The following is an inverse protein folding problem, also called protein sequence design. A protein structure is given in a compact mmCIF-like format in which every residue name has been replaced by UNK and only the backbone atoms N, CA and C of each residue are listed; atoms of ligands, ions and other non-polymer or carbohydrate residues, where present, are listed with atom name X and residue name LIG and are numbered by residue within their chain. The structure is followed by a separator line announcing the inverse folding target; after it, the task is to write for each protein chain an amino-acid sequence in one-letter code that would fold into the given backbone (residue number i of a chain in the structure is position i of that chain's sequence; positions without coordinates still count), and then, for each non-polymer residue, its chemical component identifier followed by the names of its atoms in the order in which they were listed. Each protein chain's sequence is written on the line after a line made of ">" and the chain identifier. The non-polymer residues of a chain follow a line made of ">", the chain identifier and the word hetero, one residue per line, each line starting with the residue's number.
data_IF_751198197907
#
_entry.id   IF_751198197907
#
_cell.length_a   1.000
_cell.length_b   1.000
_cell.length_c   1.000
_cell.angle_alpha   90.00
_cell.angle_beta   90.00
_cell.angle_gamma   90.00
#
_symmetry.space_group_name_H-M   'P 1'
#
loop_
_entity.id
_entity.type
_entity.pdbx_description
1 polymer ?
#
# COMPACT_ATOMS: atom_id res chain seq x y z
N UNK A 1 -10.72 29.82 4.54
CA UNK A 1 -9.90 29.57 5.60
C UNK A 1 -9.05 30.78 5.49
N UNK A 2 -8.60 31.90 6.15
CA UNK A 2 -7.58 33.09 5.87
C UNK A 2 -6.25 32.32 6.97
N UNK A 3 -5.20 32.34 6.03
CA UNK A 3 -3.90 32.01 6.09
C UNK A 3 -3.22 32.79 7.82
N UNK A 4 -2.78 32.91 9.25
CA UNK A 4 -1.72 33.83 9.78
C UNK A 4 -0.96 34.78 9.08
N UNK A 5 -0.03 33.82 8.33
CA UNK A 5 1.00 34.40 7.26
C UNK A 5 1.31 33.44 6.66
N UNK A 6 1.25 33.52 5.46
CA UNK A 6 1.72 32.87 3.92
C UNK A 6 2.69 33.51 3.23
N UNK A 7 3.67 32.48 3.16
CA UNK A 7 5.02 32.54 2.47
C UNK A 7 4.69 32.17 1.35
N UNK A 8 6.11 32.63 0.42
CA UNK A 8 5.79 31.84 -0.99
C UNK A 8 7.46 31.28 -1.29
N UNK A 9 7.29 30.57 -2.22
CA UNK A 9 8.60 29.63 -2.23
C UNK A 9 9.44 30.84 -3.21
N UNK A 10 9.19 31.88 -3.88
CA UNK A 10 10.32 32.58 -4.33
C UNK A 10 10.81 33.45 -3.42
N UNK A 11 10.23 33.92 -2.51
CA UNK A 11 10.33 35.13 -1.38
C UNK A 11 11.49 34.15 -0.41
N UNK A 12 11.09 32.77 0.14
CA UNK A 12 11.99 31.92 1.14
C UNK A 12 13.32 31.47 0.24
N UNK A 13 13.23 31.10 -0.93
CA UNK A 13 14.17 30.86 -1.73
C UNK A 13 14.95 32.12 -1.89
N UNK A 14 14.50 33.18 -1.93
CA UNK A 14 15.96 34.60 -2.23
C UNK A 14 16.16 34.65 -0.96
N UNK A 15 15.55 34.60 0.35
CA UNK A 15 16.12 35.19 1.33
C UNK A 15 17.23 33.67 2.23
N UNK A 16 16.81 32.04 1.57
CA UNK A 16 17.78 31.64 1.66
C UNK A 16 19.18 31.42 0.80
N UNK A 17 18.91 32.03 -0.84
CA UNK A 17 20.30 32.22 -1.32
C UNK A 17 21.18 33.00 -0.68
N UNK A 18 22.42 32.43 -0.86
CA UNK A 18 23.98 33.28 -0.41
C UNK A 18 24.20 34.59 -1.31
N UNK A 19 24.74 35.42 -0.77
CA UNK A 19 25.05 36.26 -1.67
C UNK A 19 25.94 36.08 -3.28
N UNK A 20 26.59 34.89 -3.20
CA UNK A 20 27.08 34.46 -4.99
C UNK A 20 25.73 33.69 -5.79
N UNK A 21 24.54 33.61 -5.15
CA UNK A 21 23.65 33.00 -5.93
C UNK A 21 22.19 34.00 -6.90
N UNK A 22 22.15 34.06 -8.30
CA UNK A 22 21.59 34.78 -8.85
C UNK A 22 20.23 33.82 -9.24
N UNK A 23 19.13 34.65 -8.57
CA UNK A 23 17.93 33.79 -8.88
C UNK A 23 16.87 34.78 -9.75
N UNK A 24 16.54 34.18 -10.71
CA UNK A 24 15.77 34.78 -12.01
C UNK A 24 14.12 34.22 -11.86
N UNK A 25 13.01 34.79 -11.81
CA UNK A 25 11.87 34.39 -11.89
C UNK A 25 11.33 34.88 -13.45
N UNK A 26 10.27 33.33 -14.05
CA UNK A 26 9.33 33.43 -15.11
C UNK A 26 8.65 33.19 -14.94
N UNK A 27 7.24 33.15 -14.86
CA UNK A 27 6.09 32.22 -15.41
C UNK A 27 5.66 31.10 -15.38
N UNK A 28 6.00 31.34 -17.10
CA UNK A 28 6.32 30.16 -18.18
C UNK A 28 4.84 29.27 -18.43
N UNK A 29 3.54 29.50 -17.50
CA UNK A 29 2.65 29.58 -17.71
C UNK A 29 1.43 30.11 -16.79
N UNK A 30 0.26 29.98 -16.93
CA UNK A 30 -0.99 30.99 -16.13
C UNK A 30 -1.85 29.54 -15.37
N UNK A 31 -2.03 29.90 -14.23
CA UNK A 31 -3.20 28.73 -13.28
C UNK A 31 -4.64 29.36 -13.57
N UNK A 32 -4.46 29.97 -14.55
CA UNK A 32 -6.03 30.17 -14.86
C UNK A 32 -6.51 30.40 -16.32
N UNK A 33 -6.83 29.09 -16.92
CA UNK A 33 -7.16 28.71 -18.51
C UNK A 33 -8.27 29.96 -18.99
N UNK A 34 -8.14 30.77 -19.09
CA UNK A 34 -9.43 31.50 -19.82
C UNK A 34 -9.90 30.98 -20.97
N UNK A 35 -8.64 30.29 -21.61
CA UNK A 35 -9.14 29.83 -23.07
C UNK A 35 -9.60 27.98 -23.08
N UNK A 36 -9.14 27.26 -22.27
CA UNK A 36 -9.75 26.08 -21.49
C UNK A 36 -8.89 24.99 -22.42
N UNK A 37 -8.14 25.29 -23.15
CA UNK A 37 -7.67 24.19 -24.50
C UNK A 37 -5.87 24.09 -24.34
N UNK A 38 -5.34 24.13 -22.80
CA UNK A 38 -4.41 23.53 -22.66
C UNK A 38 -3.14 23.89 -23.93
N UNK A 39 -2.91 24.96 -24.26
CA UNK A 39 -2.39 25.30 -25.25
C UNK A 39 -1.09 26.21 -24.75
N UNK A 40 0.38 26.52 -24.69
CA UNK A 40 1.23 27.11 -24.17
C UNK A 40 1.07 28.05 -24.32
N UNK A 41 1.26 29.19 -23.47
CA UNK A 41 1.19 30.68 -23.82
C UNK A 41 2.55 30.90 -24.08
N UNK A 42 2.93 31.18 -25.93
CA UNK A 42 4.20 31.26 -26.12
C UNK A 42 5.23 32.15 -25.72
N UNK A 43 4.69 33.27 -25.76
CA UNK A 43 5.50 34.39 -24.42
C UNK A 43 6.12 34.29 -23.74
N UNK A 44 4.98 33.71 -22.37
CA UNK A 44 5.89 33.08 -21.13
C UNK A 44 6.72 31.50 -21.28
N UNK A 45 6.18 30.88 -22.20
CA UNK A 45 7.48 29.64 -22.74
C UNK A 45 9.11 30.21 -22.64
N UNK A 46 8.63 31.06 -23.57
CA UNK A 46 9.88 31.82 -24.26
C UNK A 46 10.76 32.63 -23.13
N UNK A 47 9.89 33.21 -22.22
CA UNK A 47 10.65 33.93 -21.21
C UNK A 47 11.42 33.14 -20.41
N UNK A 48 10.30 31.92 -20.09
CA UNK A 48 11.33 30.66 -19.30
C UNK A 48 11.99 30.26 -19.77
N UNK A 49 12.35 29.66 -20.91
CA UNK A 49 13.36 29.35 -21.64
C UNK A 49 14.78 30.31 -21.97
N UNK A 50 14.37 31.46 -21.92
CA UNK A 50 15.22 32.46 -22.07
C UNK A 50 16.13 32.50 -20.12
N UNK A 51 15.30 32.53 -19.41
CA UNK A 51 15.61 32.63 -18.24
C UNK A 51 16.65 31.17 -17.82
N UNK A 52 16.33 30.16 -18.25
CA UNK A 52 16.66 28.49 -18.01
C UNK A 52 18.25 28.61 -18.77
N UNK A 53 18.32 29.25 -20.36
CA UNK A 53 19.43 29.07 -21.20
C UNK A 53 20.62 29.88 -19.90
N UNK A 54 20.12 30.77 -19.11
CA UNK A 54 21.32 31.40 -18.59
C UNK A 54 21.52 30.88 -16.69
N UNK A 55 21.00 29.66 -16.41
CA UNK A 55 20.91 29.05 -15.01
C UNK A 55 21.86 28.17 -15.13
N UNK A 56 22.19 27.91 -13.88
CA UNK A 56 23.03 26.56 -13.90
C UNK A 56 22.07 25.86 -13.23
N UNK A 57 21.13 25.48 -12.71
CA UNK A 57 19.90 24.64 -12.35
C UNK A 57 18.45 25.64 -12.52
N UNK A 58 17.79 25.18 -12.66
CA UNK A 58 15.95 25.73 -13.05
C UNK A 58 15.34 24.75 -11.83
N UNK A 59 14.71 25.42 -11.11
CA UNK A 59 13.88 24.80 -10.33
C UNK A 59 12.36 25.04 -10.79
N UNK A 60 11.59 24.19 -11.56
CA UNK A 60 10.19 23.69 -12.01
C UNK A 60 9.17 23.80 -11.00
N UNK A 61 8.40 24.83 -10.98
CA UNK A 61 7.37 24.24 -9.72
C UNK A 61 6.21 24.41 -10.70
N UNK A 62 5.56 23.11 -10.34
CA UNK A 62 4.62 22.16 -11.47
C UNK A 62 3.41 21.95 -10.44
N UNK A 63 1.74 21.79 -11.21
CA UNK A 63 1.14 21.22 -9.91
C UNK A 63 -0.37 21.08 -10.33
N UNK A 64 -1.44 21.15 -9.55
CA UNK A 64 -2.34 21.35 -9.97
C UNK A 64 -3.28 23.02 -9.53
N UNK A 65 -4.10 23.16 -10.14
CA UNK A 65 -4.78 24.34 -10.41
C UNK A 65 -5.97 24.28 -9.63
N UNK A 66 -6.14 24.97 -8.70
CA UNK A 66 -7.62 25.05 -7.81
C UNK A 66 -9.04 24.56 -9.03
N UNK A 67 -8.90 24.58 -9.74
CA UNK A 67 -10.31 24.91 -11.06
C UNK A 67 -10.32 22.39 -10.87
N UNK A 68 -8.55 22.60 -10.78
CA UNK A 68 -8.49 20.70 -10.63
C UNK A 68 -8.95 20.17 -9.71
N UNK A 69 -9.00 20.58 -8.60
CA UNK A 69 -8.89 20.08 -7.48
C UNK A 69 -10.28 20.59 -6.65
N UNK A 70 -11.15 20.83 -6.59
CA UNK A 70 -12.09 21.71 -6.10
C UNK A 70 -13.21 20.55 -5.66
N UNK A 71 -13.49 21.51 -4.59
CA UNK A 71 -14.85 20.54 -3.33
C UNK A 71 -15.84 20.08 -4.53
N UNK A 72 -16.33 18.68 -4.17
CA UNK A 72 -17.47 18.55 -4.58
C UNK A 72 -17.49 18.00 -5.92
N UNK A 73 -16.40 17.34 -6.45
CA UNK A 73 -16.11 16.62 -7.86
C UNK A 73 -14.95 15.46 -7.67
N UNK A 74 -14.77 14.48 -8.54
CA UNK A 74 -13.97 13.83 -8.64
C UNK A 74 -13.27 14.13 -10.15
N UNK A 75 -11.78 14.07 -10.25
CA UNK A 75 -10.73 14.20 -11.46
C UNK A 75 -10.94 12.99 -12.48
N UNK A 76 -10.91 13.31 -13.46
CA UNK A 76 -11.08 12.24 -14.42
C UNK A 76 -9.45 11.61 -15.20
N UNK A 77 -8.78 12.42 -14.82
CA UNK A 77 -7.41 11.82 -15.00
C UNK A 77 -6.52 12.22 -13.76
N UNK A 78 -4.96 11.89 -13.83
CA UNK A 78 -4.32 12.13 -12.82
C UNK A 78 -3.16 12.61 -13.83
N UNK A 79 -2.76 13.12 -14.93
CA UNK A 79 -1.95 13.68 -15.70
C UNK A 79 -2.02 15.66 -14.75
N UNK A 80 -0.69 16.28 -15.28
CA UNK A 80 -0.57 17.50 -15.05
C UNK A 80 -1.18 18.11 -16.29
N UNK A 81 -1.59 19.40 -15.99
CA UNK A 81 -1.70 20.41 -17.50
C UNK A 81 -0.72 20.01 -18.64
N UNK A 82 -1.46 20.00 -19.57
CA UNK A 82 -0.61 19.89 -20.98
C UNK A 82 0.50 21.06 -20.82
N UNK A 83 0.25 22.18 -20.78
CA UNK A 83 0.51 23.51 -20.92
C UNK A 83 2.35 23.27 -20.05
N UNK A 84 2.12 22.92 -19.00
CA UNK A 84 2.75 22.55 -17.76
C UNK A 84 3.84 21.94 -18.10
N UNK A 85 3.70 20.49 -18.82
CA UNK A 85 4.27 19.43 -19.45
C UNK A 85 5.08 20.12 -20.75
N UNK A 86 4.37 20.89 -21.81
CA UNK A 86 4.95 21.36 -22.49
C UNK A 86 6.28 22.48 -22.48
N UNK A 87 6.34 23.71 -20.94
CA UNK A 87 6.54 24.14 -20.45
C UNK A 87 8.10 23.14 -20.12
N UNK A 88 7.98 22.25 -19.02
CA UNK A 88 8.94 21.06 -18.81
C UNK A 88 10.16 20.77 -19.93
N UNK A 89 8.97 20.45 -20.93
CA UNK A 89 9.75 20.05 -22.17
C UNK A 89 11.00 21.15 -22.86
N UNK A 90 10.12 22.20 -23.02
CA UNK A 90 11.23 23.50 -23.70
C UNK A 90 12.40 23.56 -22.73
N UNK A 91 11.87 23.67 -20.99
CA UNK A 91 13.00 24.05 -20.48
C UNK A 91 14.15 23.18 -20.55
N UNK A 92 13.76 21.66 -20.32
CA UNK A 92 14.93 20.45 -20.33
C UNK A 92 15.39 20.30 -21.33
N UNK A 93 15.10 20.76 -22.65
CA UNK A 93 15.73 21.23 -23.29
C UNK A 93 17.43 22.09 -23.82
N UNK A 94 16.56 22.69 -22.98
CA UNK A 94 18.13 24.19 -22.58
C UNK A 94 18.99 24.28 -21.23
N UNK A 95 18.18 23.44 -20.33
CA UNK A 95 18.85 23.44 -18.88
C UNK A 95 18.58 21.84 -18.47
N UNK A 96 19.59 21.55 -18.59
CA UNK A 96 19.83 19.81 -17.85
C UNK A 96 19.71 19.56 -16.65
N UNK A 97 19.84 20.33 -16.04
CA UNK A 97 19.31 20.47 -14.53
C UNK A 97 18.45 21.15 -14.08
N UNK A 98 17.45 20.01 -14.15
CA UNK A 98 16.21 20.53 -13.56
C UNK A 98 15.68 19.54 -12.19
N UNK A 99 15.84 20.47 -11.32
CA UNK A 99 14.53 20.07 -9.83
C UNK A 99 13.34 20.54 -10.56
N UNK A 100 12.23 19.48 -10.37
CA UNK A 100 10.27 19.55 -10.54
C UNK A 100 10.07 19.82 -9.01
N UNK A 101 9.35 20.41 -8.78
CA UNK A 101 8.52 20.66 -7.34
C UNK A 101 6.95 20.91 -7.63
N UNK A 102 6.50 19.83 -6.61
CA UNK A 102 5.27 19.33 -7.09
C UNK A 102 4.15 20.05 -6.13
N UNK A 103 3.42 20.30 -6.66
CA UNK A 103 1.91 20.97 -5.38
C UNK A 103 0.85 20.40 -5.86
N UNK A 104 -0.01 19.34 -5.45
CA UNK A 104 -1.14 18.73 -5.81
C UNK A 104 -1.99 18.26 -4.35
N UNK A 105 -3.00 18.24 -4.19
CA UNK A 105 -3.83 17.00 -3.36
C UNK A 105 -3.62 15.84 -3.46
N UNK A 106 -4.16 15.82 -5.08
CA UNK A 106 -4.12 14.00 -4.97
C UNK A 106 -2.49 13.39 -6.07
N UNK A 107 -2.98 12.23 -6.02
CA UNK A 107 -1.57 11.77 -6.64
C UNK A 107 -1.71 12.42 -8.70
N UNK A 108 -0.49 12.75 -8.60
CA UNK A 108 -0.52 13.24 -10.24
C UNK A 108 0.34 12.01 -10.84
N UNK A 109 0.42 11.93 -12.07
CA UNK A 109 1.20 10.98 -13.18
C UNK A 109 2.71 11.54 -13.40
N UNK A 110 3.77 10.55 -12.83
CA UNK A 110 5.11 11.58 -13.29
C UNK A 110 5.51 10.83 -14.12
N UNK A 111 4.82 9.83 -15.44
CA UNK A 111 5.12 8.53 -15.82
C UNK A 111 5.37 9.57 -17.11
N UNK A 112 5.15 10.67 -17.58
CA UNK A 112 5.08 11.01 -19.06
C UNK A 112 6.52 12.28 -18.85
N UNK A 113 7.24 12.23 -17.95
CA UNK A 113 8.17 13.42 -17.58
C UNK A 113 9.13 13.70 -16.81
N UNK A 114 8.64 12.62 -15.87
CA UNK A 114 10.23 12.85 -14.76
C UNK A 114 11.75 12.17 -14.87
N UNK A 115 11.82 11.48 -16.51
CA UNK A 115 12.93 11.15 -17.15
C UNK A 115 13.42 12.87 -17.82
N UNK A 116 12.44 13.95 -17.84
CA UNK A 116 13.17 15.39 -18.16
C UNK A 116 13.60 15.84 -16.82
N UNK A 117 13.75 15.47 -15.48
CA UNK A 117 13.94 16.30 -14.45
C UNK A 117 15.29 15.20 -13.96
N UNK A 118 16.32 15.78 -13.00
CA UNK A 118 17.38 15.47 -12.32
C UNK A 118 17.04 15.54 -11.02
N UNK A 119 15.83 15.87 -10.24
CA UNK A 119 15.28 15.57 -9.44
C UNK A 119 13.85 15.76 -8.87
N UNK A 120 12.81 15.49 -8.26
CA UNK A 120 11.56 15.77 -8.14
C UNK A 120 11.51 15.42 -7.00
N UNK A 121 10.58 16.52 -6.34
CA UNK A 121 10.81 17.12 -4.81
C UNK A 121 8.80 17.45 -4.73
N UNK A 122 8.20 16.23 -4.09
CA UNK A 122 6.74 16.18 -4.01
C UNK A 122 6.37 16.85 -2.99
N UNK A 123 5.91 17.95 -2.86
CA UNK A 123 5.37 19.15 -1.92
C UNK A 123 4.13 18.83 -1.50
N UNK A 124 3.20 17.67 -2.11
CA UNK A 124 1.62 18.01 -1.97
C UNK A 124 0.98 19.41 -1.74
N UNK A 125 0.23 19.93 -0.82
CA UNK A 125 -0.26 21.07 -0.25
C UNK A 125 0.53 21.19 1.21
N UNK A 126 1.44 22.27 0.85
CA UNK A 126 2.35 22.31 2.11
C UNK A 126 1.95 23.44 3.35
N UNK A 127 0.90 23.68 3.15
CA UNK A 127 0.27 24.65 4.11
C UNK A 127 1.04 26.22 3.95
N UNK A 128 0.33 26.90 5.26
CA UNK A 128 1.00 28.15 4.85
C UNK A 128 2.69 28.97 5.07
N UNK A 129 3.50 28.01 5.32
CA UNK A 129 4.65 28.21 5.44
C UNK A 129 5.58 27.14 4.77
N UNK A 130 5.03 26.75 3.58
CA UNK A 130 5.64 25.82 2.25
C UNK A 130 6.50 26.53 1.72
N UNK A 131 6.57 27.63 1.71
CA UNK A 131 7.53 28.18 0.63
C UNK A 131 8.59 28.41 1.37
N UNK A 132 9.20 28.56 2.52
CA UNK A 132 9.97 28.15 3.64
C UNK A 132 10.57 26.94 3.95
N UNK A 133 9.66 25.56 4.04
CA UNK A 133 9.64 24.27 4.58
C UNK A 133 10.25 24.10 3.23
N UNK A 134 9.50 24.06 1.45
CA UNK A 134 10.86 23.75 0.06
C UNK A 134 12.38 24.38 0.18
N UNK A 135 12.24 25.50 0.75
CA UNK A 135 13.34 26.55 0.55
C UNK A 135 14.20 25.95 1.49
N UNK A 136 14.15 25.20 2.32
CA UNK A 136 14.77 24.23 3.73
C UNK A 136 15.30 23.39 2.96
N UNK A 137 14.46 22.33 2.65
CA UNK A 137 14.89 21.28 1.73
C UNK A 137 15.83 21.36 0.12
N UNK A 138 15.55 22.39 -0.76
CA UNK A 138 16.15 22.57 -1.67
C UNK A 138 17.65 22.89 -1.51
N UNK A 139 18.17 23.62 -0.24
CA UNK A 139 18.96 24.42 0.34
C UNK A 139 20.05 22.88 0.46
N UNK A 140 19.20 21.97 1.44
CA UNK A 140 19.51 20.95 1.73
C UNK A 140 20.02 21.23 3.37
N UNK A 141 19.54 22.65 4.26
CA UNK A 141 19.59 23.06 5.34
C UNK A 141 18.92 21.38 6.12
N UNK A 142 18.01 21.24 5.75
CA UNK A 142 17.08 19.55 6.34
C UNK A 142 16.95 18.66 5.14
N UNK A 143 17.10 17.46 5.33
CA UNK A 143 17.50 16.33 4.23
C UNK A 143 15.45 16.23 4.16
N UNK A 144 14.64 15.91 3.20
CA UNK A 144 13.75 15.14 2.59
C UNK A 144 13.91 13.60 3.34
N UNK A 145 12.76 13.74 4.60
CA UNK A 145 12.07 12.74 4.68
C UNK A 145 11.37 12.02 5.29
N UNK A 146 9.86 12.76 4.16
CA UNK A 146 8.73 12.28 3.58
C UNK A 146 8.83 10.87 3.12
N UNK A 147 7.95 9.88 3.48
CA UNK A 147 7.52 8.70 2.33
C UNK A 147 6.17 8.75 1.97
N UNK A 148 5.61 8.56 0.62
CA UNK A 148 4.16 8.13 0.32
C UNK A 148 3.61 7.79 0.92
N UNK A 149 2.50 7.93 0.58
CA UNK A 149 0.93 7.50 2.00
C UNK A 149 0.37 6.77 0.40
N UNK A 150 0.58 6.93 -0.44
CA UNK A 150 -0.30 6.58 -1.63
C UNK A 150 0.72 6.64 -3.24
N UNK A 151 0.30 5.38 -3.35
CA UNK A 151 1.14 4.81 -4.57
C UNK A 151 0.90 5.56 -6.10
N UNK A 152 2.18 6.26 -7.01
CA UNK A 152 2.20 6.79 -7.99
C UNK A 152 2.05 6.21 -8.81
N UNK A 153 0.85 5.62 -9.64
CA UNK A 153 1.34 4.43 -10.96
C UNK A 153 1.52 5.15 -11.86
N UNK A 154 1.32 4.20 -13.14
CA UNK A 154 2.00 4.85 -14.41
C UNK A 154 0.95 5.22 -15.24
N UNK A 155 -0.12 4.44 -14.81
CA UNK A 155 -1.78 5.30 -15.29
C UNK A 155 -2.52 5.01 -14.36
N UNK A 156 -3.54 6.25 -14.61
CA UNK A 156 -4.87 5.91 -14.07
C UNK A 156 -5.66 4.60 -14.17
N UNK A 157 -6.00 3.93 -15.47
CA UNK A 157 -6.29 2.37 -15.72
C UNK A 157 -5.35 1.34 -14.78
N UNK A 158 -4.42 1.26 -14.58
CA UNK A 158 -4.07 0.60 -13.26
C UNK A 158 -4.17 0.55 -11.60
N UNK A 159 -5.25 1.55 -11.53
CA UNK A 159 -5.75 1.19 -10.00
C UNK A 159 -6.72 0.22 -10.49
N UNK A 160 -6.75 -0.54 -9.11
CA UNK A 160 -7.94 -1.83 -9.01
C UNK A 160 -9.40 -1.30 -9.35
N UNK A 161 -9.91 -0.30 -8.91
CA UNK A 161 -10.74 0.60 -8.91
C UNK A 161 -11.04 0.38 -10.08
N UNK A 162 -10.59 0.99 -11.13
CA UNK A 162 -10.74 2.21 -12.49
C UNK A 162 -12.14 1.42 -13.09
N UNK A 163 -12.18 0.02 -13.11
CA UNK A 163 -13.39 -0.59 -13.86
C UNK A 163 -15.11 0.26 -12.96
N UNK A 164 -14.86 -0.01 -12.22
CA UNK A 164 -16.13 0.40 -10.76
C UNK A 164 -16.31 1.46 -10.76
N UNK A 165 -15.29 2.59 -10.59
CA UNK A 165 -15.64 3.75 -10.45
C UNK A 165 -15.97 4.83 -11.50
N UNK A 166 -16.81 6.00 -11.41
CA UNK A 166 -17.59 6.02 -10.39
C UNK A 166 -18.97 5.39 -9.70
N UNK A 167 -19.21 4.67 -10.32
CA UNK A 167 -20.00 3.17 -10.38
C UNK A 167 -21.49 4.29 -11.28
N UNK A 168 -22.28 3.78 -11.44
CA UNK A 168 -23.84 3.78 -12.16
C UNK A 168 -25.15 3.85 -11.19
N UNK A 169 -26.10 4.07 -11.66
CA UNK A 169 -27.28 4.35 -11.36
C UNK A 169 -27.47 4.37 -9.78
N UNK A 170 -26.26 5.45 -9.05
CA UNK A 170 -26.48 5.77 -7.77
C UNK A 170 -25.96 4.47 -6.63
N UNK A 171 -24.71 3.33 -7.60
CA UNK A 171 -24.67 2.48 -6.87
C UNK A 171 -22.94 2.04 -7.34
N UNK A 172 -22.09 2.07 -6.53
CA UNK A 172 -20.97 1.50 -7.03
C UNK A 172 -20.08 0.46 -6.12
N UNK A 173 -19.70 -0.68 -7.17
CA UNK A 173 -19.35 -1.64 -6.30
C UNK A 173 -17.98 -1.51 -6.01
N UNK A 174 -17.39 -2.23 -4.77
CA UNK A 174 -15.95 -2.05 -4.50
C UNK A 174 -15.65 -3.17 -4.98
N UNK A 175 -15.33 -3.69 -6.48
CA UNK A 175 -15.29 -5.26 -6.64
C UNK A 175 -13.25 -5.42 -6.63
N UNK A 176 -12.48 -4.71 -6.47
CA UNK A 176 -11.42 -4.66 -6.37
C UNK A 176 -11.45 -5.45 -4.62
N UNK A 177 -12.27 -5.37 -3.58
CA UNK A 177 -12.25 -5.77 -2.37
C UNK A 177 -10.86 -5.81 -1.13
N UNK A 178 -10.40 -6.04 -1.10
CA UNK A 178 -8.55 -5.71 -0.39
C UNK A 178 -7.93 -5.53 -0.90
N UNK A 179 -7.65 -5.45 -2.73
CA UNK A 179 -6.76 -5.38 -3.18
C UNK A 179 -7.07 -3.59 -3.41
N UNK A 180 -6.94 -3.19 -2.88
CA UNK A 180 -6.77 -1.31 -2.81
C UNK A 180 -5.46 -1.11 -2.67
N UNK A 181 -4.82 0.07 -3.70
CA UNK A 181 -3.86 0.48 -3.26
C UNK A 181 -2.37 -0.87 -3.77
N UNK A 182 -1.63 -0.15 -2.98
CA UNK A 182 -0.12 -1.08 -3.17
C UNK A 182 -0.45 -2.57 -2.96
N UNK A 183 -1.67 -3.01 -2.17
CA UNK A 183 -2.12 -4.28 -1.88
C UNK A 183 -2.28 -4.96 -3.63
N UNK A 184 -3.20 -4.29 -4.61
CA UNK A 184 -2.91 -4.80 -5.62
C UNK A 184 -1.91 -4.88 -6.05
N UNK A 185 -1.46 -3.31 -6.29
CA UNK A 185 0.27 -3.61 -7.30
C UNK A 185 0.80 -4.64 -6.75
N UNK A 186 1.42 -4.71 -5.61
CA UNK A 186 2.09 -5.38 -4.89
C UNK A 186 2.06 -6.77 -4.93
N UNK A 187 0.64 -7.06 -4.97
CA UNK A 187 0.27 -8.74 -4.92
C UNK A 187 0.82 -9.17 -6.42
N UNK A 188 0.06 -8.48 -7.48
CA UNK A 188 -0.18 -8.89 -8.82
C UNK A 188 1.42 -8.43 -9.62
N UNK A 189 2.55 -7.91 -8.62
CA UNK A 189 3.41 -7.40 -9.08
C UNK A 189 3.38 -6.01 -10.62
N UNK A 190 2.18 -5.48 -10.51
CA UNK A 190 1.90 -4.08 -11.51
C UNK A 190 3.07 -3.35 -11.38
N UNK A 191 3.67 -3.08 -12.56
CA UNK A 191 4.68 -1.57 -12.11
C UNK A 191 3.94 -0.36 -11.98
N UNK A 192 4.50 0.41 -11.08
CA UNK A 192 4.28 1.94 -10.53
C UNK A 192 5.92 2.56 -10.96
N UNK A 193 5.11 4.11 -10.95
CA UNK A 193 6.21 5.09 -11.14
C UNK A 193 6.74 5.03 -9.37
N UNK A 194 6.16 4.90 -8.21
CA UNK A 194 7.07 5.25 -7.44
C UNK A 194 5.85 3.94 -6.26
N UNK A 195 6.39 3.46 -5.37
CA UNK A 195 5.31 2.33 -4.89
C UNK A 195 4.76 3.17 -3.56
N UNK A 196 4.42 2.52 -2.19
CA UNK A 196 4.14 3.06 -1.31
C UNK A 196 5.23 2.96 -0.20
N UNK A 197 4.97 3.91 0.50
CA UNK A 197 6.35 3.92 1.05
C UNK A 197 7.41 4.70 0.94
N UNK A 198 7.68 4.85 -0.61
CA UNK A 198 8.56 5.12 -1.28
C UNK A 198 9.40 6.85 -0.79
N UNK A 199 10.55 7.13 -0.87
CA UNK A 199 10.91 8.27 -0.61
C UNK A 199 12.66 7.99 -0.14
N UNK A 200 12.82 9.29 -0.57
CA UNK A 200 14.44 9.45 -1.26
C UNK A 200 14.79 10.27 0.46
N UNK A 201 15.86 10.30 0.83
CA UNK A 201 16.61 11.26 1.34
C UNK A 201 18.40 11.44 1.01
N UNK A 202 18.76 12.94 1.66
CA UNK A 202 20.12 13.20 0.90
C UNK A 202 21.37 12.82 2.03
N UNK A 203 21.33 11.40 2.57
CA UNK A 203 21.53 11.19 3.16
C UNK A 203 21.42 8.98 2.76
N UNK A 204 21.88 8.29 2.91
CA UNK A 204 22.17 6.92 2.66
C UNK A 204 21.67 5.84 4.25
N UNK A 205 21.09 5.03 4.50
CA UNK A 205 20.96 3.94 5.43
C UNK A 205 20.55 2.90 5.25
N UNK A 206 21.36 1.75 5.99
CA UNK A 206 21.66 0.80 6.17
C UNK A 206 20.46 -0.39 7.20
N UNK A 207 20.52 -1.56 6.73
CA UNK A 207 19.23 -2.32 7.71
C UNK A 207 20.30 -3.63 8.35
N UNK A 208 20.30 -4.08 9.24
CA UNK A 208 21.21 -5.38 9.68
C UNK A 208 20.29 -5.91 11.01
N UNK A 209 20.37 -6.79 11.34
CA UNK A 209 20.61 -7.68 12.43
C UNK A 209 19.21 -7.95 13.03
N UNK A 210 18.22 -8.15 11.76
CA UNK A 210 16.94 -8.57 11.83
C UNK A 210 16.91 -9.78 12.65
N UNK A 211 15.91 -9.29 14.10
CA UNK A 211 15.21 -10.78 14.99
C UNK A 211 14.09 -10.43 15.06
N UNK A 212 13.58 -12.06 15.20
CA UNK A 212 11.92 -12.38 15.20
C UNK A 212 11.86 -12.93 16.44
N UNK A 213 11.37 -12.56 17.70
CA UNK A 213 11.10 -13.64 18.88
C UNK A 213 10.11 -13.78 19.64
N UNK A 214 9.53 -14.50 19.52
CA UNK A 214 8.19 -14.96 20.10
C UNK A 214 7.77 -14.38 21.10
N UNK A 215 7.17 -13.82 21.46
CA UNK A 215 6.62 -13.11 22.98
C UNK A 215 5.24 -13.39 23.55
N UNK A 216 4.64 -14.02 23.05
CA UNK A 216 3.53 -14.49 23.69
C UNK A 216 2.52 -15.16 22.23
N UNK A 217 1.49 -16.23 22.26
CA UNK A 217 0.39 -16.74 21.73
C UNK A 217 -0.11 -15.64 20.39
N UNK A 218 0.86 -16.00 19.20
CA UNK A 218 0.95 -15.62 18.21
C UNK A 218 1.40 -14.50 18.41
N UNK A 219 2.33 -13.88 18.96
CA UNK A 219 2.79 -12.21 19.45
C UNK A 219 4.30 -12.85 19.09
N UNK A 220 4.51 -12.04 18.44
CA UNK A 220 6.41 -11.15 18.34
C UNK A 220 6.96 -10.45 18.47
N UNK A 221 7.93 -9.73 19.42
CA UNK A 221 9.09 -8.62 18.95
C UNK A 221 9.98 -8.66 17.82
N UNK A 222 9.54 -7.67 17.19
CA UNK A 222 10.36 -7.50 15.79
C UNK A 222 11.28 -6.36 16.37
N UNK A 223 13.18 -6.19 16.26
CA UNK A 223 13.76 -5.57 16.34
C UNK A 223 14.69 -5.25 14.94
N UNK A 224 15.03 -4.40 14.62
CA UNK A 224 16.02 -4.25 13.76
C UNK A 224 17.24 -3.35 13.45
N UNK A 225 18.82 -3.57 13.55
CA UNK A 225 19.33 -2.29 13.48
C UNK A 225 19.50 -1.48 11.94
N UNK A 226 19.13 -0.03 12.19
CA UNK A 226 19.26 1.00 11.39
C UNK A 226 20.51 1.96 11.50
N UNK A 227 21.20 1.83 10.21
CA UNK A 227 22.67 2.62 10.63
C UNK A 227 22.57 3.75 9.46
N UNK A 228 22.79 5.22 9.94
CA UNK A 228 22.84 5.72 8.74
C UNK A 228 24.51 5.90 8.19
N UNK A 229 24.60 5.77 6.75
CA UNK A 229 25.65 5.52 6.36
C UNK A 229 26.26 6.53 5.32
N UNK A 230 25.69 7.61 5.28
CA UNK A 230 26.20 8.59 4.47
C UNK A 230 26.69 9.86 5.29
N UNK A 231 26.68 10.68 4.43
CA UNK A 231 27.75 12.53 5.22
C UNK A 231 26.88 13.78 5.70
N UNK A 232 25.19 12.93 5.98
CA UNK A 232 24.84 14.14 6.51
C UNK A 232 24.04 13.42 7.61
N UNK A 233 23.60 14.39 8.70
CA UNK A 233 21.80 13.84 8.99
C UNK A 233 20.70 13.70 8.36
N UNK A 234 20.22 13.07 9.00
CA UNK A 234 18.84 12.58 8.42
C UNK A 234 18.10 11.56 8.73
N UNK A 235 16.66 11.86 8.68
CA UNK A 235 15.56 10.76 8.71
C UNK A 235 15.64 9.80 8.38
N UNK A 236 15.00 8.75 8.77
CA UNK A 236 14.57 7.01 8.49
C UNK A 236 13.45 6.74 8.56
N UNK A 237 12.64 5.97 7.66
CA UNK A 237 11.25 5.63 8.55
C UNK A 237 11.54 3.81 8.00
N UNK A 238 11.39 3.37 8.95
CA UNK A 238 11.43 2.05 9.04
C UNK A 238 10.24 0.96 8.88
N UNK A 239 9.84 0.45 8.07
CA UNK A 239 8.25 -0.03 7.38
C UNK A 239 8.62 -1.75 7.86
N UNK A 240 7.75 -1.94 8.77
CA UNK A 240 7.29 -3.39 8.95
C UNK A 240 6.14 -3.78 8.04
N UNK A 241 6.32 -5.20 7.17
CA UNK A 241 5.16 -5.61 6.50
C UNK A 241 5.67 -6.78 6.79
N UNK A 242 4.12 -7.54 7.06
CA UNK A 242 3.65 -9.12 6.48
C UNK A 242 3.12 -9.82 5.42
N UNK A 243 4.03 -10.71 5.30
CA UNK A 243 3.87 -11.18 3.54
C UNK A 243 3.27 -12.39 4.04
N UNK A 244 3.03 -13.14 2.87
CA UNK A 244 2.19 -14.39 2.62
C UNK A 244 2.39 -15.02 1.29
N UNK A 245 2.93 -15.95 1.31
CA UNK A 245 3.50 -16.74 -0.17
C UNK A 245 2.01 -17.68 -0.24
N UNK A 246 1.04 -17.38 -1.40
CA UNK A 246 0.15 -17.90 -1.73
C UNK A 246 0.11 -18.38 -3.09
N UNK A 247 0.37 -19.53 -3.41
CA UNK A 247 0.38 -19.87 -5.12
C UNK A 247 -1.39 -19.15 -6.03
N UNK A 248 -2.35 -18.99 -4.93
CA UNK A 248 -3.34 -18.09 -5.39
C UNK A 248 -3.69 -16.79 -4.26
N UNK A 249 -3.59 -15.82 -4.46
CA UNK A 249 -4.09 -15.45 -3.76
C UNK A 249 -5.15 -15.10 -2.92
N UNK A 250 -5.22 -15.71 -1.93
CA UNK A 250 -6.27 -15.28 -0.54
C UNK A 250 -6.59 -13.84 -0.18
N UNK A 251 -5.17 -13.25 0.04
CA UNK A 251 -5.29 -12.19 0.82
C UNK A 251 -3.90 -11.30 -0.09
N UNK A 252 -3.76 -9.98 0.51
CA UNK A 252 -3.12 -9.02 -0.48
C UNK A 252 -1.44 -10.01 0.40
N UNK A 253 -0.20 -9.78 -0.88
CA UNK A 253 0.86 -10.81 -0.75
C UNK A 253 1.80 -10.28 0.41
N UNK A 254 1.81 -8.69 0.92
CA UNK A 254 2.02 -8.18 2.13
C UNK A 254 1.06 -6.99 2.18
N UNK A 255 1.08 -6.75 3.84
CA UNK A 255 1.03 -5.59 4.33
C UNK A 255 1.48 -5.04 5.54
N UNK A 256 1.66 -3.24 4.99
CA UNK A 256 2.14 -2.52 6.50
C UNK A 256 1.64 -2.87 7.97
N UNK A 257 2.27 -3.35 8.92
CA UNK A 257 1.86 -3.52 10.16
C UNK A 257 2.50 -2.68 11.29
N UNK A 258 3.56 -2.00 10.89
CA UNK A 258 4.32 -1.02 11.66
C UNK A 258 5.16 -0.10 11.14
N UNK A 259 5.61 1.03 11.34
CA UNK A 259 6.27 1.71 10.71
C UNK A 259 7.19 2.85 12.08
N UNK A 260 9.00 2.99 11.81
CA UNK A 260 8.92 4.01 13.39
C UNK A 260 9.95 5.11 12.90
N UNK A 261 10.18 6.24 12.84
CA UNK A 261 10.92 7.66 12.23
C UNK A 261 12.05 7.74 13.50
N UNK A 262 13.00 7.39 12.35
CA UNK A 262 14.51 7.78 13.43
C UNK A 262 15.59 8.68 12.90
N UNK A 263 16.24 9.49 13.75
CA UNK A 263 16.90 10.25 13.43
C UNK A 263 18.30 10.22 13.86
N UNK A 264 19.38 10.09 12.68
CA UNK A 264 20.54 9.93 13.19
C UNK A 264 21.91 10.52 12.36
N UNK A 265 22.65 11.01 13.11
CA UNK A 265 23.90 11.50 12.73
C UNK A 265 24.81 10.57 11.51
N UNK A 266 25.86 10.98 10.85
CA UNK A 266 26.54 10.30 9.89
C UNK A 266 27.15 9.50 11.15
N UNK A 267 27.02 7.71 10.76
CA UNK A 267 27.65 6.61 11.53
C UNK A 267 26.66 6.55 12.21
N UNK A 268 25.82 6.84 12.94
CA UNK A 268 25.47 6.72 14.10
C UNK A 268 24.23 5.21 13.89
N UNK A 269 23.71 4.15 14.56
CA UNK A 269 22.95 3.34 14.18
C UNK A 269 22.24 3.22 15.40
N UNK A 270 20.77 3.06 15.14
CA UNK A 270 19.60 2.76 16.50
C UNK A 270 19.08 0.94 16.26
N UNK A 271 18.72 0.88 17.33
CA UNK A 271 17.60 -0.58 17.17
C UNK A 271 16.32 -0.54 17.57
N UNK A 272 15.73 -0.56 16.18
CA UNK A 272 14.05 -0.14 16.26
C UNK A 272 13.02 -1.97 16.47
N UNK A 273 12.60 -1.31 17.34
CA UNK A 273 11.71 -2.19 17.90
C UNK A 273 10.05 -2.42 17.53
N UNK A 274 9.64 -3.53 17.08
CA UNK A 274 8.54 -2.96 16.62
C UNK A 274 7.76 -4.83 17.55
N UNK A 275 6.15 -4.52 18.33
CA UNK A 275 5.51 -5.26 18.39
C UNK A 275 4.10 -6.00 17.21
N UNK A 276 3.99 -7.27 17.11
CA UNK A 276 3.46 -8.28 16.15
C UNK A 276 2.34 -8.95 17.23
N UNK A 277 1.33 -8.65 16.90
CA UNK A 277 0.56 -9.62 17.63
C UNK A 277 -0.59 -10.25 16.54
N UNK A 278 -1.39 -11.65 17.21
CA UNK A 278 -2.40 -12.14 16.29
C UNK A 278 -3.48 -11.30 15.11
N UNK A 279 -3.68 -10.22 15.49
CA UNK A 279 -4.09 -9.30 14.73
C UNK A 279 -3.56 -8.66 13.83
N UNK A 280 -2.43 -8.86 13.90
CA UNK A 280 -1.43 -8.39 12.63
C UNK A 280 -1.31 -9.37 11.62
N UNK A 281 -1.42 -10.56 11.65
CA UNK A 281 -1.88 -11.66 10.78
C UNK A 281 -3.13 -12.11 10.24
N UNK A 282 -3.95 -11.53 11.29
CA UNK A 282 -5.33 -12.55 10.72
C UNK A 282 -5.55 -12.16 9.97
N UNK A 283 -6.72 -12.87 9.26
CA UNK A 283 -7.79 -11.91 8.49
C UNK A 283 -9.31 -12.17 8.40
N UNK A 284 -9.82 -11.36 8.37
CA UNK A 284 -11.73 -11.29 8.67
C UNK A 284 -12.17 -12.69 7.47
N UNK A 285 -12.79 -13.47 8.33
CA UNK A 285 -13.61 -14.52 7.60
C UNK A 285 -15.53 -14.21 7.75
N UNK A 286 -15.46 -13.84 6.12
CA UNK A 286 -17.25 -13.78 6.42
C UNK A 286 -18.34 -14.83 7.01
N UNK A 287 -17.78 -15.86 6.65
CA UNK A 287 -18.61 -17.13 7.17
C UNK A 287 -18.80 -17.12 8.76
N UNK A 288 -17.72 -16.74 9.43
CA UNK A 288 -17.69 -16.80 10.88
C UNK A 288 -18.34 -15.22 11.65
N UNK A 289 -18.34 -14.29 10.70
CA UNK A 289 -18.36 -12.56 11.26
C UNK A 289 -17.08 -12.58 12.34
N UNK A 290 -16.02 -12.48 12.12
CA UNK A 290 -14.49 -12.64 12.70
C UNK A 290 -13.87 -12.66 12.27
N UNK A 291 -12.56 -12.00 13.33
CA UNK A 291 -11.27 -12.72 12.63
C UNK A 291 -10.73 -14.02 12.63
N UNK A 292 -9.44 -14.33 12.32
CA UNK A 292 -8.89 -15.89 12.33
C UNK A 292 -7.85 -15.72 11.93
N UNK A 293 -6.81 -16.51 12.62
CA UNK A 293 -5.56 -16.27 12.69
C UNK A 293 -5.25 -17.75 12.08
N UNK A 294 -4.24 -17.91 10.99
CA UNK A 294 -4.10 -19.13 10.05
C UNK A 294 -3.14 -19.90 10.87
N UNK A 295 -2.85 -21.20 10.87
CA UNK A 295 -1.95 -21.96 11.28
C UNK A 295 -0.85 -22.33 9.82
N UNK A 296 0.56 -21.99 10.20
CA UNK A 296 1.31 -21.77 9.20
C UNK A 296 2.78 -21.00 9.12
N UNK A 297 3.22 -20.89 8.31
CA UNK A 297 4.26 -19.60 7.69
C UNK A 297 3.68 -18.21 7.44
N UNK A 298 4.68 -17.51 7.74
CA UNK A 298 4.01 -15.65 7.60
C UNK A 298 5.46 -15.02 7.28
N UNK A 299 6.26 -13.97 6.18
CA UNK A 299 7.81 -13.30 6.23
C UNK A 299 7.26 -11.79 7.02
N UNK A 300 8.23 -11.63 8.38
CA UNK A 300 8.42 -10.74 9.11
C UNK A 300 9.33 -9.91 7.86
N UNK A 301 8.91 -8.47 7.03
CA UNK A 301 9.50 -7.92 5.92
C UNK A 301 9.92 -6.52 6.57
N UNK A 302 11.23 -6.09 6.75
CA UNK A 302 11.59 -5.06 6.83
C UNK A 302 12.45 -3.89 5.88
N UNK A 303 11.95 -2.85 5.39
CA UNK A 303 12.03 -1.98 4.65
C UNK A 303 12.35 -0.81 4.32
N UNK A 304 12.48 0.26 3.50
CA UNK A 304 12.91 1.32 3.13
C UNK A 304 11.41 1.98 2.25
N UNK A 305 10.59 1.38 1.61
CA UNK A 305 9.19 1.17 0.79
C UNK A 305 8.58 -0.13 0.96
N UNK A 306 7.71 -0.04 0.44
CA UNK A 306 7.00 -1.49 0.36
C UNK A 306 7.53 -2.08 -1.15
N UNK A 307 8.31 -1.63 -2.02
CA UNK A 307 9.17 -2.27 -2.37
C UNK A 307 10.54 -2.73 -2.49
N UNK A 308 11.19 -1.81 -1.01
CA UNK A 308 12.56 -1.67 -1.01
C UNK A 308 13.02 -2.35 0.60
N UNK A 309 12.36 -3.56 0.14
CA UNK A 309 12.80 -4.40 1.02
C UNK A 309 14.12 -5.19 1.81
N UNK A 310 14.76 -4.82 2.57
CA UNK A 310 16.01 -4.79 2.98
C UNK A 310 16.44 -6.21 3.63
N UNK A 311 15.12 -6.49 4.44
CA UNK A 311 15.75 -7.65 5.70
C UNK A 311 14.34 -8.62 5.34
N UNK A 312 14.47 -9.75 5.76
CA UNK A 312 13.32 -10.99 5.42
C UNK A 312 13.35 -12.27 7.06
N UNK A 313 12.48 -12.20 7.46
CA UNK A 313 12.47 -13.27 8.11
C UNK A 313 11.43 -14.12 8.31
N UNK A 314 11.51 -15.34 8.30
CA UNK A 314 9.75 -16.50 8.17
C UNK A 314 9.58 -16.87 9.50
N UNK A 315 8.55 -16.85 9.75
CA UNK A 315 7.94 -17.14 11.39
C UNK A 315 6.71 -17.95 11.20
N UNK A 316 6.50 -18.89 11.81
CA UNK A 316 5.36 -19.79 12.06
C UNK A 316 4.49 -18.92 13.38
N UNK A 317 3.34 -19.60 12.95
CA UNK A 317 1.96 -18.80 13.69
C UNK A 317 1.20 -20.35 13.84
N UNK A 318 0.68 -20.79 15.36
CA UNK A 318 0.03 -21.71 15.94
C UNK A 318 -1.17 -21.38 15.17
N UNK A 319 -1.41 -20.57 14.87
CA UNK A 319 -3.08 -20.21 14.19
C UNK A 319 -3.88 -20.13 15.55
N UNK A 320 -4.80 -19.89 15.54
CA UNK A 320 -5.85 -20.12 16.98
C UNK A 320 -6.85 -21.02 16.81
N UNK A 321 -6.68 -21.82 16.36
CA UNK A 321 -7.15 -23.23 16.18
C UNK A 321 -8.67 -23.01 15.73
N UNK A 322 -9.30 -22.38 15.23
CA UNK A 322 -10.60 -21.87 14.78
C UNK A 322 -10.83 -22.09 13.30
N UNK A 323 -11.31 -23.46 12.92
CA UNK A 323 -12.02 -23.62 11.58
C UNK A 323 -13.51 -23.61 11.07
N UNK A 324 -13.67 -23.07 10.25
CA UNK A 324 -14.61 -22.45 9.09
C UNK A 324 -15.65 -23.88 9.21
N UNK A 325 -17.07 -23.07 9.56
CA UNK A 325 -18.17 -24.19 9.70
C UNK A 325 -18.01 -25.14 8.44
N UNK A 326 -18.27 -26.80 8.42
CA UNK A 326 -18.46 -27.56 7.25
C UNK A 326 -20.07 -27.16 7.38
N UNK A 327 -20.28 -27.08 6.22
CA UNK A 327 -21.49 -26.88 5.42
C UNK A 327 -21.90 -28.31 4.30
N UNK A 328 -22.74 -28.77 3.53
CA UNK A 328 -22.86 -29.79 2.86
C UNK A 328 -22.24 -29.33 1.19
N UNK A 329 -21.83 -27.90 1.23
CA UNK A 329 -21.56 -28.02 -0.18
C UNK A 329 -19.77 -27.56 0.48
N UNK A 330 -19.46 -27.75 1.62
CA UNK A 330 -17.94 -28.03 1.72
C UNK A 330 -17.11 -29.43 0.88
N UNK A 331 -16.17 -29.01 0.49
CA UNK A 331 -15.31 -29.46 -0.51
C UNK A 331 -14.76 -31.00 0.73
N UNK A 332 -14.48 -32.05 -0.01
CA UNK A 332 -13.52 -32.99 0.43
C UNK A 332 -12.40 -32.82 1.42
N UNK A 333 -11.79 -31.56 0.47
CA UNK A 333 -10.62 -31.01 1.07
C UNK A 333 -10.79 -30.66 2.31
N UNK A 334 -11.50 -29.30 2.20
CA UNK A 334 -12.14 -29.00 3.20
C UNK A 334 -12.77 -29.52 4.71
N UNK A 335 -13.42 -30.39 4.55
CA UNK A 335 -14.09 -31.42 5.63
C UNK A 335 -12.39 -32.65 5.84
N UNK A 336 -11.26 -33.04 5.27
CA UNK A 336 -10.04 -33.62 5.59
C UNK A 336 -9.07 -32.51 6.50
N UNK A 337 -9.33 -31.55 5.84
CA UNK A 337 -8.61 -29.92 6.66
C UNK A 337 -8.48 -30.23 7.88
N UNK A 338 -10.35 -30.42 7.78
CA UNK A 338 -11.32 -29.69 9.53
C UNK A 338 -11.06 -30.85 10.69
N UNK A 339 -10.32 -30.48 11.67
CA UNK A 339 -9.81 -31.32 12.89
C UNK A 339 -10.97 -32.00 13.37
N UNK A 340 -12.03 -31.84 13.45
CA UNK A 340 -13.43 -32.71 13.64
C UNK A 340 -13.67 -33.54 12.17
N UNK A 341 -14.13 -32.58 11.41
CA UNK A 341 -14.86 -33.33 10.02
C UNK A 341 -13.49 -34.67 9.12
N UNK A 342 -12.40 -34.47 9.23
CA UNK A 342 -11.53 -35.59 9.20
C UNK A 342 -11.52 -36.99 9.75
N UNK A 343 -11.72 -36.53 11.49
CA UNK A 343 -12.12 -37.91 12.10
C UNK A 343 -13.75 -38.24 11.63
N UNK A 344 -14.76 -37.42 11.61
CA UNK A 344 -16.25 -37.74 11.45
C UNK A 344 -15.92 -38.53 9.65
N UNK A 345 -15.38 -37.91 9.03
CA UNK A 345 -15.28 -38.69 7.48
C UNK A 345 -14.82 -39.63 7.33
N UNK A 346 -13.66 -40.12 8.33
CA UNK A 346 -12.74 -41.02 8.29
C UNK A 346 -13.75 -42.34 8.85
N UNK A 347 -14.36 -42.04 10.21
CA UNK A 347 -15.43 -42.61 10.81
C UNK A 347 -16.11 -43.62 9.92
N UNK A 348 -17.13 -42.53 9.03
CA UNK A 348 -18.01 -43.07 7.56
C UNK A 348 -17.68 -43.75 6.92
N UNK A 349 -16.15 -43.03 6.49
CA UNK A 349 -15.65 -44.01 5.54
C UNK A 349 -14.68 -45.46 5.44
N UNK A 350 -14.28 -45.77 7.10
CA UNK A 350 -14.16 -46.97 7.72
C UNK A 350 -14.07 -47.98 6.50
N UNK A 351 -15.31 -48.10 5.96
CA UNK A 351 -16.38 -49.49 5.16
C UNK A 351 -16.49 -48.88 3.73
N UNK A 352 -15.53 -47.75 3.32
CA UNK A 352 -15.19 -47.70 1.40
C UNK A 352 -14.27 -47.42 1.26
N UNK A 353 -12.93 -47.26 2.40
CA UNK A 353 -11.64 -47.27 2.39
C UNK A 353 -10.76 -48.22 1.38
N UNK A 354 -11.90 -49.72 1.96
CA UNK A 354 -11.54 -50.88 0.84
C UNK A 354 -11.71 -50.55 -0.60
N UNK A 355 -12.24 -49.45 -1.08
CA UNK A 355 -12.37 -48.79 -2.83
C UNK A 355 -11.66 -47.87 -3.01
N UNK A 356 -11.00 -47.03 -2.32
CA UNK A 356 -9.96 -45.67 -2.01
C UNK A 356 -8.51 -46.56 -2.55
N UNK A 357 -8.37 -47.55 -1.32
CA UNK A 357 -6.79 -48.33 -1.38
C UNK A 357 -6.71 -49.16 -2.76
N UNK A 358 -7.40 -49.52 -3.70
CA UNK A 358 -7.24 -50.23 -4.40
C UNK A 358 -6.39 -49.78 -6.46
N UNK A 359 -6.28 -48.64 -6.19
CA UNK A 359 -5.73 -47.61 -7.21
C UNK A 359 -4.66 -46.87 -6.63
N UNK A 360 -3.57 -47.89 -6.70
CA UNK A 360 -2.07 -47.11 -7.22
C UNK A 360 -2.13 -46.04 -8.63
N UNK A 361 -2.16 -44.82 -8.35
CA UNK A 361 -1.77 -44.33 -9.16
C UNK A 361 -2.61 -42.91 -9.84
N UNK A 362 -2.48 -41.78 -9.68
CA UNK A 362 -2.59 -40.40 -10.51
C UNK A 362 -3.23 -39.49 -10.00
N UNK A 363 -2.19 -38.52 -9.29
CA UNK A 363 -2.24 -37.36 -8.27
C UNK A 363 -3.36 -36.39 -8.91
N UNK A 364 -3.71 -36.38 -10.33
CA UNK A 364 -4.90 -35.53 -10.58
C UNK A 364 -6.40 -36.07 -10.33
N UNK A 365 -6.72 -37.38 -10.34
CA UNK A 365 -8.02 -37.95 -9.77
C UNK A 365 -7.70 -37.55 -8.22
N UNK A 366 -6.75 -37.67 -7.55
CA UNK A 366 -7.02 -37.32 -5.98
C UNK A 366 -7.68 -35.80 -5.55
N UNK A 367 -6.75 -35.07 -6.52
CA UNK A 367 -6.95 -33.46 -6.47
C UNK A 367 -8.15 -32.98 -6.77
N UNK A 368 -8.35 -33.52 -8.21
CA UNK A 368 -10.16 -33.49 -8.48
C UNK A 368 -11.38 -33.69 -7.10
N UNK A 369 -11.06 -34.85 -6.72
CA UNK A 369 -11.91 -35.60 -5.23
C UNK A 369 -11.69 -34.44 -4.43
N UNK A 370 -10.81 -33.71 -3.78
CA UNK A 370 -10.74 -32.61 -3.22
C UNK A 370 -11.33 -31.64 -3.36
N UNK A 371 -11.75 -31.40 -4.54
CA UNK A 371 -12.27 -30.28 -4.89
C UNK A 371 -13.92 -30.10 -4.99
N UNK A 372 -14.44 -31.51 -5.06
CA UNK A 372 -15.75 -31.78 -4.66
C UNK A 372 -16.92 -31.72 -3.94
N UNK A 373 -17.60 -30.97 -3.37
CA UNK A 373 -18.67 -30.61 -2.32
C UNK A 373 -19.38 -32.13 -2.11
N UNK A 374 -18.73 -32.16 -0.56
CA UNK A 374 -19.11 -33.65 0.00
C UNK A 374 -20.25 -34.03 -0.48
N UNK A 375 -21.67 -33.39 -0.07
CA UNK A 375 -22.91 -33.70 -1.09
C UNK A 375 -22.90 -34.46 -2.31
N UNK A 376 -22.12 -33.98 -3.40
CA UNK A 376 -22.13 -34.74 -4.64
C UNK A 376 -21.56 -35.88 -4.77
N UNK A 377 -20.56 -36.64 -3.59
CA UNK A 377 -20.12 -37.93 -3.54
C UNK A 377 -21.81 -38.41 -3.58
N UNK A 378 -22.75 -38.29 -3.33
CA UNK A 378 -24.48 -38.99 -3.38
C UNK A 378 -24.29 -39.30 -4.76
N UNK A 379 -23.89 -39.12 -5.85
CA UNK A 379 -24.15 -38.91 -7.70
C UNK A 379 -22.90 -40.50 -7.38
N UNK A 380 -22.29 -40.88 -6.57
CA UNK A 380 -21.17 -41.47 -6.94
C UNK A 380 -21.49 -42.98 -6.60
N UNK A 381 -22.97 -43.01 -5.88
CA UNK A 381 -23.00 -44.36 -4.90
C UNK A 381 -22.43 -45.07 -4.04
N UNK A 382 -21.24 -43.98 -3.37
CA UNK A 382 -20.44 -44.15 -2.36
C UNK A 382 -21.52 -44.40 -1.15
N UNK A 383 -22.22 -44.40 -0.69
CA UNK A 383 -22.96 -44.12 0.68
C UNK A 383 -22.88 -42.66 0.94
N UNK A 384 -22.67 -41.23 0.69
CA UNK A 384 -22.82 -40.40 1.06
C UNK A 384 -24.16 -39.52 0.66
N UNK A 385 -24.85 -40.00 1.26
CA UNK A 385 -26.34 -39.63 0.64
C UNK A 385 -26.94 -37.89 1.15
N UNK A 386 -27.28 -37.14 0.74
CA UNK A 386 -27.83 -36.07 1.32
C UNK A 386 -28.28 -36.07 2.49
N UNK A 387 -29.09 -36.58 3.47
CA UNK A 387 -29.11 -37.03 4.86
C UNK A 387 -28.04 -37.64 5.82
N UNK A 388 -27.04 -37.93 4.99
CA UNK A 388 -25.72 -38.41 5.65
C UNK A 388 -24.77 -37.66 5.92
N UNK A 389 -24.54 -36.18 4.84
CA UNK A 389 -24.25 -35.43 4.86
C UNK A 389 -24.29 -34.30 5.50
N UNK A 390 -26.08 -34.07 6.07
CA UNK A 390 -26.61 -33.18 6.68
C UNK A 390 -26.21 -33.77 8.15
N UNK A 391 -26.46 -34.85 8.55
CA UNK A 391 -26.03 -35.98 10.00
C UNK A 391 -24.55 -35.57 9.89
N UNK A 392 -23.36 -35.55 8.98
CA UNK A 392 -22.03 -35.49 9.40
C UNK A 392 -21.98 -33.77 9.63
N UNK A 393 -21.99 -32.94 8.73
CA UNK A 393 -22.80 -31.61 9.15
C UNK A 393 -22.98 -31.12 10.45
N UNK A 394 -23.94 -31.47 11.44
CA UNK A 394 -24.73 -31.33 12.67
C UNK A 394 -23.46 -32.11 13.79
N UNK A 395 -23.25 -32.88 13.60
CA UNK A 395 -22.29 -33.48 13.95
C UNK A 395 -20.87 -33.14 14.62
N UNK A 396 -20.16 -32.27 13.31
CA UNK A 396 -19.09 -31.32 13.24
C UNK A 396 -19.75 -30.27 14.14
N UNK A 397 -20.65 -29.95 13.67
CA UNK A 397 -21.11 -28.20 14.53
C UNK A 397 -21.28 -28.65 16.03
N UNK A 398 -21.61 -29.87 16.28
CA UNK A 398 -21.86 -29.91 17.73
C UNK A 398 -20.23 -30.11 18.59
N UNK A 399 -19.22 -31.07 17.81
CA UNK A 399 -18.29 -31.28 18.29
C UNK A 399 -16.98 -30.65 18.03
N UNK A 400 -17.54 -29.40 17.61
CA UNK A 400 -16.47 -28.37 17.47
C UNK A 400 -16.79 -27.10 18.57
N UNK A 401 -15.62 -26.17 19.01
CA UNK A 401 -15.66 -25.95 20.02
C UNK A 401 -16.73 -24.66 19.63
N UNK A 402 -17.45 -24.49 20.49
CA UNK A 402 -18.19 -23.14 20.15
C UNK A 402 -17.99 -21.50 20.81
N UNK A 403 -17.59 -20.81 19.84
CA UNK A 403 -17.31 -19.31 20.02
C UNK A 403 -18.29 -18.54 21.21
N UNK A 404 -17.88 -18.32 22.36
CA UNK A 404 -18.73 -17.70 23.07
C UNK A 404 -18.79 -16.34 23.24
N UNK A 405 -19.96 -15.97 22.38
CA UNK A 405 -20.02 -14.87 21.50
C UNK A 405 -21.33 -13.72 22.48
N UNK A 406 -20.04 -13.42 23.92
CA UNK A 406 -20.86 -12.43 24.32
C UNK A 406 -19.66 -11.70 25.27
N UNK A 407 -18.96 -10.88 24.65
CA UNK A 407 -18.00 -10.00 24.98
C UNK A 407 -17.18 -8.74 23.85
N UNK A 408 -17.77 -8.52 23.12
CA UNK A 408 -17.40 -7.03 22.36
C UNK A 408 -18.53 -6.34 21.49
N UNK A 409 -18.98 -5.60 22.51
CA UNK A 409 -19.85 -4.53 22.75
C UNK A 409 -19.03 -3.54 22.09
N UNK A 410 -19.23 -2.94 20.82
CA UNK A 410 -18.46 -1.87 20.15
C UNK A 410 -19.34 -0.18 20.81
N UNK A 411 -18.34 0.33 21.56
CA UNK A 411 -18.45 1.63 22.13
C UNK A 411 -19.13 2.39 20.87
N UNK A 412 -20.65 2.68 20.80
CA UNK A 412 -20.85 3.76 20.38
C UNK A 412 -20.24 5.06 20.93
N UNK A 413 -19.28 5.94 20.37
CA UNK A 413 -19.01 7.09 20.95
C UNK A 413 -19.98 7.84 20.68
N UNK A 414 -20.90 8.27 21.34
CA UNK A 414 -21.41 9.34 21.50
C UNK A 414 -21.03 10.62 21.33
N UNK A 415 -21.41 11.68 20.17
CA UNK A 415 -21.26 12.75 20.08
C UNK A 415 -21.51 13.80 21.06
N UNK A 416 -20.67 14.21 21.30
CA UNK A 416 -21.50 15.53 22.46
C UNK A 416 -20.67 16.68 21.86
N UNK A 417 -21.03 17.78 21.74
CA UNK A 417 -20.67 18.88 20.87
C UNK A 417 -20.10 19.97 22.38
N UNK A 418 -19.51 20.65 22.23
CA UNK A 418 -18.49 21.52 22.91
C UNK A 418 -18.07 22.81 22.11
N UNK A 419 -19.02 24.05 22.15
CA UNK A 419 -18.90 25.52 21.41
C UNK A 419 -18.08 25.80 22.84
N UNK A 420 -16.63 26.23 22.12
CA UNK A 420 -16.11 27.80 22.82
C UNK A 420 -15.36 27.63 21.62
#
# INVERSE_FOLDING_TARGET
>A
MVPTRLDTPWDALRAAAGPGAELTFAPGFTLVHDRGDGVPEAALVAEAVAAARRADVALVFLGLPEAAESEGFDRTTIDLPADQIALLREVSAVCPRIAVVLANGGVVSVAEWQDMASAVLEGWLPGQAGGAALADLIFGFHSPCGRLTETIPLRLADTPSYLHFPGRDGHVVYGEGRYVGYRHYDTLDVPVAYPFGHGLSYTRFSYSDLEVVESGENAWTVEVTVTNTGGRFGHEVVQLYVAFEEPIPSRPGHELRGFAKVGLEPGESERVSFALTGRDIAQWSPARHGWRVDEGRFIVEVGASSRDIRLRAEVAAAGDGQVDELEPMSTLGEWLAHPVGARLLGERMRHVAGLLGASGGHSALIELALGIPLVKFSTFGIGLTPDVVAELVAAAREASPHDDRSGATVPQGRTTGGSR
#
